data_IF_561671702150
#
_entry.id   IF_561671702150
#
_cell.length_a   1.000
_cell.length_b   1.000
_cell.length_c   1.000
_cell.angle_alpha   90.00
_cell.angle_beta   90.00
_cell.angle_gamma   90.00
#
_symmetry.space_group_name_H-M   'P 1'
#
loop_
_entity.id
_entity.type
_entity.pdbx_description
1 polymer ?
#
# COMPACT_ATOMS: atom_id res chain seq x y z
N UNK A 1 34.47 7.66 -13.94
CA UNK A 1 34.12 8.96 -12.45
C UNK A 1 34.61 7.45 -11.19
N UNK A 2 35.41 7.61 -10.62
CA UNK A 2 35.84 6.38 -9.77
C UNK A 2 34.84 7.13 -8.38
N UNK A 3 33.79 7.15 -7.79
CA UNK A 3 33.26 7.61 -6.54
C UNK A 3 34.40 7.24 -4.94
N UNK A 4 34.64 7.87 -4.22
CA UNK A 4 35.45 7.57 -3.43
C UNK A 4 35.00 6.54 -2.58
N UNK A 5 36.18 5.80 -2.06
CA UNK A 5 35.55 4.50 -1.09
C UNK A 5 34.47 4.90 0.26
N UNK A 6 34.29 6.37 0.58
CA UNK A 6 33.53 6.17 1.81
C UNK A 6 32.39 7.07 1.25
N UNK A 7 31.82 7.44 0.15
CA UNK A 7 30.60 7.37 -0.62
C UNK A 7 29.96 5.99 -0.67
N UNK A 8 30.71 4.63 -0.82
CA UNK A 8 29.94 3.28 -0.79
C UNK A 8 29.36 2.68 -0.05
N UNK A 9 30.62 3.04 1.33
CA UNK A 9 29.69 2.70 2.19
C UNK A 9 28.45 3.24 2.86
N UNK A 10 28.41 4.67 2.95
CA UNK A 10 27.36 5.12 3.74
C UNK A 10 25.96 4.41 2.75
N UNK A 11 26.44 4.58 1.84
CA UNK A 11 25.05 4.23 0.49
C UNK A 11 24.87 2.67 1.01
N UNK A 12 25.00 2.01 0.78
CA UNK A 12 25.55 0.54 1.33
C UNK A 12 24.74 0.35 2.64
N UNK A 13 25.33 1.06 3.78
CA UNK A 13 24.58 1.01 5.14
C UNK A 13 22.98 2.37 5.11
N UNK A 14 23.09 2.76 4.37
CA UNK A 14 21.60 3.31 3.92
C UNK A 14 20.39 2.15 3.77
N UNK A 15 20.86 1.67 2.77
CA UNK A 15 20.40 0.47 1.91
C UNK A 15 20.05 -0.83 2.82
N UNK A 16 21.10 -0.86 3.49
CA UNK A 16 20.80 -2.26 4.55
C UNK A 16 19.88 -2.12 5.91
N UNK A 17 19.62 -0.65 6.23
CA UNK A 17 19.19 -0.05 7.28
C UNK A 17 17.77 0.11 7.14
N UNK A 18 17.40 1.14 5.86
CA UNK A 18 16.21 1.01 5.38
C UNK A 18 14.94 0.16 5.04
N UNK A 19 15.72 -1.02 4.46
CA UNK A 19 15.63 -2.16 3.97
C UNK A 19 14.88 -3.01 5.21
N UNK A 20 16.25 -3.25 5.83
CA UNK A 20 15.96 -3.89 7.37
C UNK A 20 14.73 -3.33 7.87
N UNK A 21 14.56 -2.48 8.09
CA UNK A 21 13.36 -1.04 8.85
C UNK A 21 11.64 -1.33 8.17
N UNK A 22 11.94 -1.50 6.78
CA UNK A 22 10.75 -1.48 6.06
C UNK A 22 10.57 -3.44 6.55
N UNK A 23 11.35 -4.41 6.50
CA UNK A 23 11.00 -5.42 6.51
C UNK A 23 10.27 -5.45 7.94
N UNK A 24 11.13 -4.85 9.19
CA UNK A 24 10.48 -5.49 10.54
C UNK A 24 9.30 -4.28 10.54
N UNK A 25 8.74 -3.60 9.98
CA UNK A 25 7.69 -3.01 10.23
C UNK A 25 6.56 -3.70 9.75
N UNK A 26 6.84 -4.41 8.76
CA UNK A 26 5.11 -5.07 7.83
C UNK A 26 5.62 -6.61 8.06
N UNK A 27 6.51 -7.35 8.62
CA UNK A 27 6.69 -8.92 8.69
C UNK A 27 6.90 -9.41 10.40
N UNK A 28 7.90 -8.08 10.60
CA UNK A 28 7.97 -9.00 12.35
C UNK A 28 7.25 -8.78 13.50
N UNK A 29 6.15 -9.46 13.85
CA UNK A 29 4.87 -9.10 14.99
C UNK A 29 6.04 -8.91 16.36
N UNK A 30 5.71 -8.15 17.09
CA UNK A 30 6.28 -6.97 18.16
C UNK A 30 4.36 -7.40 19.37
N UNK A 31 4.95 -8.00 20.80
CA UNK A 31 4.13 -7.67 21.29
C UNK A 31 4.04 -6.74 22.31
N UNK A 32 3.29 -5.78 22.40
CA UNK A 32 3.07 -4.63 22.93
C UNK A 32 1.42 -4.35 23.43
N UNK A 33 1.46 -4.13 25.33
CA UNK A 33 0.22 -3.80 25.86
C UNK A 33 -0.35 -5.14 25.43
N UNK A 34 -0.20 -6.67 25.43
CA UNK A 34 -1.34 -7.62 25.46
C UNK A 34 -1.48 -7.90 24.15
N UNK A 35 -1.45 -6.96 23.24
CA UNK A 35 -1.18 -7.44 21.63
C UNK A 35 0.23 -7.83 20.50
N UNK A 36 -0.21 -8.96 19.96
CA UNK A 36 0.97 -9.25 19.39
C UNK A 36 0.25 -8.96 17.93
N UNK A 37 1.14 -8.08 17.19
CA UNK A 37 0.88 -7.56 15.58
C UNK A 37 2.11 -7.00 15.13
N UNK A 38 2.06 -6.65 13.83
CA UNK A 38 3.25 -5.88 13.50
C UNK A 38 3.28 -4.74 14.05
N UNK A 39 4.53 -4.09 13.53
CA UNK A 39 4.81 -2.71 14.31
C UNK A 39 4.20 -1.46 13.81
N UNK A 40 4.05 -1.72 12.89
CA UNK A 40 2.74 -0.61 11.64
C UNK A 40 1.58 -0.43 12.64
N UNK A 41 1.25 -1.52 12.69
CA UNK A 41 -0.58 -1.64 13.27
C UNK A 41 -0.30 -1.01 14.74
N UNK A 42 0.44 -0.99 15.75
CA UNK A 42 0.69 -0.25 16.72
C UNK A 42 1.00 0.71 16.40
N UNK A 43 1.97 1.50 15.43
CA UNK A 43 1.61 2.83 15.09
C UNK A 43 0.32 3.48 15.19
N UNK A 44 -0.32 2.73 13.98
CA UNK A 44 -2.14 3.04 13.65
C UNK A 44 -2.49 3.20 15.24
N UNK A 45 -2.73 1.70 16.02
CA UNK A 45 -3.10 1.68 17.02
C UNK A 45 -2.97 3.09 17.99
N UNK A 46 -1.52 3.87 18.22
CA UNK A 46 -1.20 4.73 18.91
C UNK A 46 -1.95 6.09 18.36
N UNK A 47 -1.80 6.23 17.37
CA UNK A 47 -2.67 7.42 16.57
C UNK A 47 -3.86 7.03 16.88
N UNK A 48 -4.77 6.35 17.02
CA UNK A 48 -6.29 5.93 16.97
C UNK A 48 -6.59 6.20 19.02
N UNK A 49 -5.84 5.55 18.81
CA UNK A 49 -6.12 5.50 20.77
C UNK A 49 -5.28 7.04 21.59
N UNK A 50 -4.30 7.58 21.08
CA UNK A 50 -3.51 8.32 21.66
C UNK A 50 -4.10 10.21 21.10
N UNK A 51 -4.45 9.87 19.68
CA UNK A 51 -5.05 11.37 19.04
C UNK A 51 -6.40 11.15 18.38
N UNK A 52 -7.45 10.52 18.83
CA UNK A 52 -8.63 10.18 18.77
C UNK A 52 -9.30 11.28 17.61
N UNK A 53 -9.05 12.46 18.03
CA UNK A 53 -9.66 13.91 17.16
C UNK A 53 -8.69 13.49 15.79
N UNK A 54 -7.68 13.46 16.16
CA UNK A 54 -6.46 13.68 14.78
C UNK A 54 -6.92 12.60 13.99
N UNK A 55 -7.15 11.52 14.27
CA UNK A 55 -7.87 10.33 13.17
C UNK A 55 -9.10 10.55 12.66
N UNK A 56 -10.00 10.94 13.87
CA UNK A 56 -11.35 10.98 13.13
C UNK A 56 -11.27 12.00 11.86
N UNK A 57 -10.34 13.45 12.20
CA UNK A 57 -10.35 14.22 11.10
C UNK A 57 -9.71 13.58 10.16
N UNK A 58 -8.69 12.80 10.09
CA UNK A 58 -7.85 12.55 8.88
C UNK A 58 -8.27 11.53 8.14
N UNK A 59 -9.39 10.79 8.73
CA UNK A 59 -10.18 9.94 8.00
C UNK A 59 -10.79 10.74 6.99
N UNK A 60 -11.72 11.34 7.48
CA UNK A 60 -12.45 12.52 7.23
C UNK A 60 -11.96 12.95 6.02
N UNK A 61 -10.56 13.69 6.27
CA UNK A 61 -9.93 14.45 5.23
C UNK A 61 -9.68 13.29 3.69
N UNK A 62 -9.50 12.23 4.02
CA UNK A 62 -9.03 11.28 3.36
C UNK A 62 -10.31 10.63 1.89
N UNK A 63 -11.26 10.40 3.13
CA UNK A 63 -12.76 10.36 2.21
C UNK A 63 -13.04 11.54 1.42
N UNK A 64 -12.82 12.72 1.70
CA UNK A 64 -12.78 13.84 1.12
C UNK A 64 -12.13 13.87 -0.21
N UNK A 65 -10.97 13.79 0.19
CA UNK A 65 -9.61 13.45 -1.49
C UNK A 65 -10.40 12.53 -2.37
N UNK A 66 -10.68 11.31 -1.55
CA UNK A 66 -11.24 10.06 -2.38
C UNK A 66 -12.45 10.36 -2.73
N UNK A 67 -13.46 10.71 -2.58
CA UNK A 67 -14.88 11.36 -3.52
C UNK A 67 -14.11 12.64 -4.47
N UNK A 68 -13.19 13.84 -4.21
CA UNK A 68 -12.77 14.49 -5.14
C UNK A 68 -12.20 14.72 -6.10
N UNK A 69 -11.40 13.21 -5.93
CA UNK A 69 -10.64 12.27 -7.09
C UNK A 69 -11.78 11.32 -7.86
N UNK A 70 -12.90 10.94 -7.52
CA UNK A 70 -13.55 10.11 -8.22
C UNK A 70 -15.26 11.24 -8.92
N UNK A 71 -14.89 12.09 -8.28
CA UNK A 71 -15.55 13.75 -9.56
C UNK A 71 -14.89 13.70 -10.62
N UNK A 72 -13.76 14.23 -10.25
CA UNK A 72 -12.47 13.92 -11.57
C UNK A 72 -12.11 13.17 -12.38
N UNK A 73 -12.77 12.18 -11.88
CA UNK A 73 -12.13 10.64 -12.97
C UNK A 73 -13.34 10.52 -13.66
N UNK A 74 -14.78 10.73 -13.57
CA UNK A 74 -15.98 11.06 -14.22
C UNK A 74 -15.56 12.19 -14.99
N UNK A 75 -15.40 13.37 -14.86
CA UNK A 75 -14.95 14.25 -16.19
C UNK A 75 -13.95 13.92 -17.20
N UNK A 76 -13.17 13.28 -16.51
CA UNK A 76 -12.01 13.08 -17.92
C UNK A 76 -12.36 11.63 -18.44
N UNK A 77 -13.22 10.09 -17.38
CA UNK A 77 -13.17 8.82 -18.80
C UNK A 77 -14.11 9.08 -19.11
N UNK A 78 -15.44 9.75 -18.67
CA UNK A 78 -17.06 9.88 -19.19
C UNK A 78 -17.43 8.11 -19.09
N UNK A 79 -16.79 7.27 -18.45
CA UNK A 79 -17.38 5.43 -18.42
C UNK A 79 -18.38 5.34 -17.68
N UNK A 80 -19.05 4.41 -17.53
CA UNK A 80 -19.71 4.29 -16.45
C UNK A 80 -19.45 3.45 -15.07
N UNK A 81 -17.95 2.88 -15.19
CA UNK A 81 -17.34 2.29 -14.12
C UNK A 81 -16.49 3.55 -13.12
N UNK A 82 -16.79 4.96 -13.73
CA UNK A 82 -15.57 6.10 -13.31
C UNK A 82 -17.29 6.80 -12.65
N UNK A 83 -18.19 6.90 -13.41
CA UNK A 83 -19.99 6.88 -12.58
C UNK A 83 -20.26 6.56 -10.99
N UNK A 84 -20.14 5.08 -11.23
CA UNK A 84 -20.39 4.01 -10.16
C UNK A 84 -19.45 4.43 -9.24
N UNK A 85 -18.50 4.29 -9.45
CA UNK A 85 -16.93 4.45 -8.56
C UNK A 85 -17.39 6.03 -7.50
N UNK A 86 -17.74 7.14 -8.01
CA UNK A 86 -17.91 8.63 -7.92
C UNK A 86 -19.08 8.25 -7.00
N UNK A 87 -20.16 7.97 -7.35
CA UNK A 87 -21.61 7.72 -6.70
C UNK A 87 -21.21 6.96 -5.13
N UNK A 88 -20.72 5.83 -5.08
CA UNK A 88 -19.81 4.69 -3.78
C UNK A 88 -19.29 5.97 -3.56
N UNK A 89 -18.49 6.55 -3.99
CA UNK A 89 -17.51 7.21 -2.53
C UNK A 89 -18.09 8.94 -2.62
N UNK A 90 -19.16 9.43 -2.96
CA UNK A 90 -20.11 10.62 -2.64
C UNK A 90 -21.03 9.83 -1.28
N UNK A 91 -21.37 8.63 -1.71
CA UNK A 91 -22.19 7.91 -0.79
C UNK A 91 -21.57 7.56 0.50
N UNK A 92 -20.35 6.90 0.65
CA UNK A 92 -19.52 6.92 1.63
C UNK A 92 -19.31 8.74 2.25
N UNK A 93 -19.21 9.21 1.54
CA UNK A 93 -18.54 10.85 2.07
C UNK A 93 -20.09 11.57 2.67
N UNK A 94 -20.67 11.39 2.33
CA UNK A 94 -22.43 11.79 3.05
C UNK A 94 -22.33 10.88 4.72
N UNK A 95 -22.34 9.33 4.12
CA UNK A 95 -22.24 8.82 5.62
C UNK A 95 -21.54 8.97 6.77
N UNK A 96 -20.10 9.67 6.52
CA UNK A 96 -18.81 9.93 7.24
C UNK A 96 -19.20 11.02 7.58
N UNK A 97 -20.15 12.10 7.26
CA UNK A 97 -20.30 13.80 7.70
C UNK A 97 -21.76 13.37 8.32
N UNK A 98 -22.41 12.44 8.08
CA UNK A 98 -23.61 12.39 9.09
C UNK A 98 -23.19 11.46 10.13
N UNK A 99 -22.19 10.56 10.07
CA UNK A 99 -21.61 9.97 11.63
C UNK A 99 -20.97 11.32 12.15
N UNK A 100 -20.74 11.91 11.86
CA UNK A 100 -19.83 13.16 12.57
C UNK A 100 -20.19 14.36 13.07
N UNK A 101 -21.84 14.72 12.03
CA UNK A 101 -22.10 16.22 12.98
C UNK A 101 -23.58 15.20 13.84
N UNK A 102 -23.78 16.45 14.50
CA UNK A 102 -24.85 15.83 15.44
C UNK A 102 -26.47 15.73 15.08
N UNK A 103 -27.19 15.05 15.00
CA UNK A 103 -28.88 15.33 14.99
C UNK A 103 -29.13 13.60 14.01
N UNK A 104 -28.51 12.92 13.81
CA UNK A 104 -28.62 11.63 13.24
C UNK A 104 -29.54 11.07 13.78
N UNK A 105 -30.56 10.05 12.74
CA UNK A 105 -31.15 9.16 12.97
C UNK A 105 -30.63 7.96 13.56
N UNK A 106 -31.64 7.38 14.62
CA UNK A 106 -31.07 6.24 15.93
C UNK A 106 -30.86 5.13 15.02
N UNK A 107 -31.11 4.21 14.29
CA UNK A 107 -31.03 3.40 13.05
C UNK A 107 -29.92 3.20 12.84
N UNK A 108 -29.03 4.72 12.46
CA UNK A 108 -28.31 4.60 11.53
C UNK A 108 -26.87 4.85 12.71
N UNK A 109 -26.77 4.84 13.42
CA UNK A 109 -26.10 4.96 15.04
C UNK A 109 -26.23 3.94 15.63
N UNK A 110 -26.39 3.10 15.16
CA UNK A 110 -26.82 1.61 15.89
C UNK A 110 -24.75 0.93 15.12
N UNK A 111 -24.52 0.59 16.53
CA UNK A 111 -22.99 -0.09 16.80
C UNK A 111 -22.45 -0.71 15.64
N UNK A 112 -23.30 -1.51 14.65
CA UNK A 112 -23.02 -2.18 13.41
C UNK A 112 -23.01 -1.45 12.07
N UNK A 113 -23.68 -0.59 12.48
CA UNK A 113 -23.51 0.62 11.18
C UNK A 113 -22.63 1.83 11.00
N UNK A 114 -22.97 2.77 11.08
CA UNK A 114 -22.34 3.94 10.87
C UNK A 114 -20.88 3.64 11.75
N UNK A 115 -21.02 3.78 13.27
CA UNK A 115 -19.71 3.99 14.03
C UNK A 115 -19.20 2.21 13.29
N UNK A 116 -19.23 1.06 13.51
CA UNK A 116 -18.56 0.17 12.57
C UNK A 116 -17.95 0.97 11.21
N UNK A 117 -18.27 1.42 10.15
CA UNK A 117 -17.78 1.69 9.21
C UNK A 117 -17.37 2.79 9.50
N UNK A 118 -17.13 3.51 10.62
CA UNK A 118 -16.46 4.77 10.48
C UNK A 118 -14.88 4.17 11.57
N UNK A 119 -15.40 4.18 12.74
CA UNK A 119 -14.26 3.69 13.87
C UNK A 119 -13.75 2.26 13.43
N UNK A 120 -14.23 1.28 12.98
CA UNK A 120 -13.71 -0.41 12.55
C UNK A 120 -13.00 0.13 11.56
N UNK A 121 -13.73 0.34 10.34
CA UNK A 121 -12.78 0.34 8.70
C UNK A 121 -12.34 1.53 8.05
N UNK A 122 -13.42 2.73 8.36
CA UNK A 122 -12.41 3.76 7.58
C UNK A 122 -11.10 4.64 8.26
N UNK A 123 -11.52 4.74 9.27
CA UNK A 123 -10.37 5.33 10.40
C UNK A 123 -9.16 3.92 10.32
N UNK A 124 -9.08 3.08 10.45
CA UNK A 124 -8.12 2.23 10.27
C UNK A 124 -7.37 2.04 8.51
N UNK A 125 -8.21 2.14 7.90
CA UNK A 125 -7.80 2.31 6.47
C UNK A 125 -7.05 3.48 6.36
N UNK A 126 -7.96 4.63 6.47
CA UNK A 126 -7.48 5.87 6.27
C UNK A 126 -5.83 6.08 6.84
N UNK A 127 -5.20 5.80 8.28
CA UNK A 127 -4.23 5.79 8.74
C UNK A 127 -3.06 4.73 7.85
N UNK A 128 -3.19 3.62 7.74
CA UNK A 128 -2.75 3.02 7.62
C UNK A 128 -2.49 2.75 5.71
N UNK A 129 -2.70 3.59 4.81
CA UNK A 129 -2.71 3.40 3.42
C UNK A 129 -1.36 4.31 3.60
N UNK A 130 -1.07 5.70 3.79
CA UNK A 130 -0.57 6.68 3.75
C UNK A 130 0.68 6.08 4.50
N UNK A 131 0.88 6.10 5.96
CA UNK A 131 1.46 5.43 6.98
C UNK A 131 2.33 3.95 6.21
N UNK A 132 1.88 3.31 5.58
CA UNK A 132 2.09 2.14 4.89
C UNK A 132 3.04 2.63 3.74
N UNK A 133 2.47 2.99 2.90
CA UNK A 133 3.03 3.80 1.85
C UNK A 133 4.56 4.68 1.97
N UNK A 134 4.57 5.09 3.09
CA UNK A 134 5.87 5.65 3.59
C UNK A 134 6.94 4.45 4.02
N UNK A 135 6.46 3.55 4.50
CA UNK A 135 7.60 2.63 4.80
C UNK A 135 7.72 1.35 3.99
N UNK A 136 6.62 1.36 3.26
CA UNK A 136 6.46 0.18 1.26
C UNK A 136 7.81 1.31 0.60
N UNK A 137 7.84 2.65 0.43
CA UNK A 137 8.81 2.97 -0.39
C UNK A 137 10.20 2.59 0.18
N UNK A 138 10.33 2.40 1.69
CA UNK A 138 11.45 1.61 2.12
C UNK A 138 12.02 0.54 1.29
N UNK A 139 11.20 -0.29 1.64
CA UNK A 139 11.30 -1.69 0.73
C UNK A 139 11.44 -1.10 -0.80
N UNK A 140 11.00 -0.52 -1.80
CA UNK A 140 11.21 -0.37 -2.67
C UNK A 140 12.31 0.48 -3.34
N UNK A 141 12.23 1.66 -2.56
CA UNK A 141 13.47 2.69 -3.14
C UNK A 141 14.81 2.41 -2.94
N UNK A 142 15.02 1.82 -1.79
CA UNK A 142 16.00 0.99 -0.82
C UNK A 142 16.64 0.08 -1.60
N UNK A 143 16.44 -0.19 -2.88
CA UNK A 143 17.07 -1.35 -3.59
C UNK A 143 16.80 -2.91 -2.99
N UNK A 144 16.24 -2.56 -2.20
CA UNK A 144 15.54 -4.36 -1.67
C UNK A 144 15.07 -5.22 -2.57
N UNK A 145 14.13 -4.40 -3.54
CA UNK A 145 13.53 -4.65 -4.98
C UNK A 145 14.74 -5.57 -5.51
N UNK A 146 15.89 -5.06 -5.99
CA UNK A 146 16.49 -5.63 -6.65
C UNK A 146 17.56 -6.97 -6.27
N UNK A 147 17.50 -6.68 -4.93
CA UNK A 147 18.37 -7.28 -3.80
C UNK A 147 17.67 -8.58 -3.53
N UNK A 148 15.97 -8.42 -3.58
CA UNK A 148 15.41 -9.45 -3.31
C UNK A 148 15.24 -10.37 -5.08
N UNK A 149 15.35 -9.79 -5.79
CA UNK A 149 15.18 -10.23 -7.20
C UNK A 149 16.37 -10.81 -7.66
N UNK A 150 17.52 -10.30 -7.00
CA UNK A 150 18.65 -11.31 -7.30
C UNK A 150 18.80 -12.71 -6.21
N UNK A 151 18.57 -12.45 -5.47
CA UNK A 151 18.28 -13.96 -4.11
C UNK A 151 17.55 -14.29 -4.40
N UNK A 152 16.24 -14.43 -5.46
CA UNK A 152 15.32 -15.31 -6.31
C UNK A 152 15.74 -15.45 -7.55
N UNK A 153 16.63 -14.53 -8.05
CA UNK A 153 16.67 -15.18 -9.35
C UNK A 153 17.22 -17.36 -9.35
N UNK A 154 18.36 -17.76 -8.48
CA UNK A 154 19.00 -18.91 -8.85
C UNK A 154 17.23 -20.12 -8.26
N UNK A 155 16.07 -19.51 -7.80
CA UNK A 155 15.12 -20.39 -6.88
C UNK A 155 14.36 -20.49 -8.44
N UNK A 156 14.01 -19.41 -9.11
CA UNK A 156 13.51 -18.83 -10.19
C UNK A 156 13.57 -19.99 -11.42
N UNK A 157 15.32 -20.19 -11.71
CA UNK A 157 15.99 -21.11 -12.71
C UNK A 157 15.59 -22.39 -12.12
N UNK A 158 15.71 -22.63 -11.34
CA UNK A 158 15.90 -23.85 -10.51
C UNK A 158 14.29 -24.81 -10.84
N UNK A 159 13.28 -23.71 -10.22
CA UNK A 159 12.21 -24.34 -9.52
C UNK A 159 10.89 -23.88 -10.61
N UNK A 160 11.03 -22.87 -11.27
CA UNK A 160 10.01 -22.42 -12.13
C UNK A 160 10.78 -22.48 -13.73
N UNK A 161 12.01 -22.71 -13.71
CA UNK A 161 12.80 -22.99 -15.29
C UNK A 161 12.78 -21.71 -16.01
N UNK A 162 12.20 -20.33 -14.94
CA UNK A 162 12.08 -19.17 -15.89
C UNK A 162 13.24 -18.69 -15.41
N UNK A 163 14.09 -17.18 -16.80
CA UNK A 163 15.19 -16.63 -16.41
C UNK A 163 15.12 -15.71 -15.31
N UNK A 164 16.20 -15.54 -14.96
CA UNK A 164 16.44 -14.90 -13.51
C UNK A 164 15.88 -13.26 -13.66
N UNK A 165 15.95 -13.00 -14.47
CA UNK A 165 14.67 -11.39 -14.69
C UNK A 165 13.34 -11.90 -13.84
N UNK A 166 12.61 -12.70 -14.16
CA UNK A 166 11.62 -13.23 -13.87
C UNK A 166 11.72 -13.01 -12.55
N UNK A 167 12.43 -13.18 -11.43
CA UNK A 167 12.42 -12.74 -9.89
C UNK A 167 11.94 -11.58 -9.62
N UNK A 168 12.47 -10.38 -10.18
CA UNK A 168 12.58 -8.50 -10.35
C UNK A 168 10.98 -8.58 -10.49
N UNK A 169 10.42 -8.92 -12.49
CA UNK A 169 9.09 -8.62 -12.10
C UNK A 169 8.07 -9.54 -11.23
N UNK A 170 8.25 -10.44 -10.66
CA UNK A 170 7.52 -11.01 -9.49
C UNK A 170 7.69 -10.03 -8.38
N UNK A 171 8.92 -9.71 -7.62
CA UNK A 171 8.99 -8.93 -6.62
C UNK A 171 7.81 -7.44 -6.87
N UNK A 172 8.22 -6.79 -8.17
CA UNK A 172 7.46 -5.84 -8.49
C UNK A 172 6.28 -6.17 -8.90
N UNK A 173 5.86 -7.15 -8.92
CA UNK A 173 3.97 -7.36 -9.06
C UNK A 173 3.61 -7.59 -7.70
N UNK A 174 4.20 -7.91 -7.05
CA UNK A 174 3.98 -8.26 -5.75
C UNK A 174 3.76 -6.83 -4.70
N UNK A 175 4.53 -6.22 -5.27
CA UNK A 175 4.50 -4.80 -4.45
C UNK A 175 3.83 -3.97 -4.92
N UNK A 176 3.59 -3.36 -6.19
CA UNK A 176 2.76 -3.06 -6.97
C UNK A 176 1.67 -2.92 -7.19
N UNK A 177 1.52 -4.01 -8.25
CA UNK A 177 0.13 -4.57 -8.30
C UNK A 177 0.43 -6.30 -9.73
N UNK A 178 -0.42 -6.79 -9.44
CA UNK A 178 -0.55 -7.68 -10.61
C UNK A 178 -0.47 -7.06 -11.82
N UNK A 179 -1.41 -5.76 -12.28
CA UNK A 179 -1.45 -5.17 -13.45
C UNK A 179 -0.21 -4.48 -14.04
N UNK A 180 0.56 -3.74 -12.89
CA UNK A 180 1.79 -3.39 -13.34
C UNK A 180 3.17 -4.96 -13.87
N UNK A 181 3.01 -6.03 -13.17
CA UNK A 181 3.80 -6.91 -13.43
C UNK A 181 3.07 -7.17 -14.72
N UNK A 182 2.13 -7.68 -15.33
CA UNK A 182 1.52 -7.79 -16.38
C UNK A 182 2.57 -6.74 -17.36
N UNK A 183 1.86 -5.47 -17.64
CA UNK A 183 2.58 -4.77 -18.29
C UNK A 183 4.09 -5.11 -18.43
N UNK A 184 5.04 -5.14 -16.99
CA UNK A 184 6.48 -5.71 -17.18
C UNK A 184 6.96 -6.81 -18.57
N UNK A 185 5.75 -7.57 -17.77
CA UNK A 185 6.13 -9.14 -18.13
C UNK A 185 5.67 -8.69 -19.90
N UNK A 186 5.06 -8.13 -20.69
CA UNK A 186 4.72 -8.03 -21.94
C UNK A 186 5.51 -7.35 -22.30
N UNK A 187 6.18 -6.18 -21.56
CA UNK A 187 7.29 -5.55 -22.49
C UNK A 187 8.63 -6.12 -22.63
N UNK A 188 8.37 -7.24 -21.48
CA UNK A 188 9.61 -7.60 -21.61
C UNK A 188 9.79 -9.05 -22.75
N UNK A 189 8.55 -9.74 -22.84
CA UNK A 189 8.38 -10.98 -24.07
C UNK A 189 8.66 -10.10 -25.49
N UNK A 190 7.66 -8.85 -25.77
CA UNK A 190 8.10 -8.12 -27.16
C UNK A 190 9.35 -7.62 -27.07
N UNK A 191 10.05 -7.45 -26.15
CA UNK A 191 11.57 -7.22 -26.34
C UNK A 191 12.45 -8.59 -26.74
N UNK A 192 11.93 -9.75 -27.24
CA UNK A 192 12.53 -11.37 -27.27
C UNK A 192 13.10 -11.51 -25.88
N UNK A 193 12.74 -10.87 -24.79
CA UNK A 193 13.55 -11.52 -23.77
C UNK A 193 12.65 -12.13 -23.23
N UNK A 194 11.78 -12.62 -23.51
CA UNK A 194 11.09 -13.69 -22.45
C UNK A 194 10.46 -14.94 -23.83
N UNK A 195 10.61 -16.36 -23.90
CA UNK A 195 9.57 -17.05 -24.54
C UNK A 195 8.63 -16.96 -24.17
N UNK A 196 7.65 -17.37 -25.06
CA UNK A 196 6.21 -18.01 -24.58
C UNK A 196 5.28 -18.94 -23.47
N UNK A 197 6.60 -19.46 -23.24
CA UNK A 197 6.55 -19.91 -22.21
C UNK A 197 6.69 -19.60 -20.77
N UNK A 198 7.83 -18.55 -20.81
CA UNK A 198 8.04 -17.74 -19.48
C UNK A 198 7.21 -16.59 -19.32
N UNK A 199 6.68 -16.83 -20.30
CA UNK A 199 5.55 -15.09 -19.95
C UNK A 199 3.94 -15.45 -19.94
N UNK A 200 3.76 -17.03 -20.41
CA UNK A 200 2.30 -17.06 -19.56
C UNK A 200 2.11 -17.72 -18.24
#
# INVERSE_FOLDING_TARGET
MRASPSAKNRDTAAFLGFSLLGLFVFFVPVSLNGKNTIPLDHIITFFRTGLPLFSRYFALLMVMLGAWDALRAVKRKKDASALVLALFKISGLAAALIFLFSGQPAFLMQSDVLPFLYEKLVTPVALIVPLGAVFLAFLVDYGLMEFSGSLLQPFMRRLFHTPGRSAVDAVASFVGSYSIGLLITDRVYREGRYTTREAA
#
